data_IF_925407677037
#
_entry.id   IF_925407677037
#
_cell.length_a   1.000
_cell.length_b   1.000
_cell.length_c   1.000
_cell.angle_alpha   90.00
_cell.angle_beta   90.00
_cell.angle_gamma   90.00
#
_symmetry.space_group_name_H-M   'P 1'
#
loop_
_entity.id
_entity.type
_entity.pdbx_description
1 polymer ?
#
# COMPACT_ATOMS: atom_id res chain seq x y z
N UNK A 1 -10.18 5.29 -4.56
CA UNK A 1 -9.26 4.07 -5.84
C UNK A 1 -10.02 3.19 -5.53
N UNK A 2 -10.16 2.39 -4.41
CA UNK A 2 -11.29 1.41 -4.11
C UNK A 2 -11.98 0.40 -4.88
N UNK A 3 -13.16 2.07 -4.32
CA UNK A 3 -14.31 1.76 -6.06
C UNK A 3 -14.22 2.27 -7.25
N UNK A 4 -13.37 2.39 -7.60
CA UNK A 4 -13.24 2.66 -9.31
C UNK A 4 -11.79 1.19 -10.01
N UNK A 5 -11.85 0.05 -9.05
CA UNK A 5 -11.01 -0.78 -9.04
C UNK A 5 -9.27 -0.81 -8.99
N UNK A 6 -8.73 0.38 -8.91
CA UNK A 6 -7.42 0.46 -8.74
C UNK A 6 -6.70 0.11 -7.52
N UNK A 7 -7.19 0.12 -6.32
CA UNK A 7 -6.47 -1.01 -5.04
C UNK A 7 -7.47 -1.75 -4.96
N UNK A 8 -7.01 -3.15 -4.64
CA UNK A 8 -8.08 -3.84 -3.76
C UNK A 8 -8.13 -3.87 -2.50
N UNK A 9 -6.81 -3.66 -1.78
CA UNK A 9 -7.00 -3.54 -0.69
C UNK A 9 -6.36 -1.97 0.46
N UNK A 10 -6.58 -1.64 1.21
CA UNK A 10 -5.61 -1.10 2.47
C UNK A 10 -5.57 -1.62 3.73
N UNK A 11 -4.01 -1.49 4.29
CA UNK A 11 -3.89 -2.39 5.56
C UNK A 11 -3.11 -1.03 6.29
N UNK A 12 -3.28 -0.62 7.62
CA UNK A 12 -3.20 0.13 8.38
C UNK A 12 -2.63 -0.45 9.82
N UNK A 13 -0.90 -0.53 9.81
CA UNK A 13 -0.51 -1.46 11.07
C UNK A 13 0.27 -0.25 12.15
N UNK A 14 -0.46 -0.32 12.90
CA UNK A 14 0.15 0.65 14.49
C UNK A 14 0.82 -0.05 14.94
N UNK A 15 2.36 0.18 15.48
CA UNK A 15 3.36 -0.46 16.64
C UNK A 15 3.34 0.58 17.87
N UNK A 16 3.75 0.18 18.94
CA UNK A 16 5.00 0.30 19.74
C UNK A 16 6.15 0.16 19.01
N UNK A 17 6.43 1.38 18.99
CA UNK A 17 7.92 1.58 18.35
C UNK A 17 9.06 0.99 19.15
N UNK A 18 9.79 0.18 19.05
CA UNK A 18 10.79 -0.12 20.08
C UNK A 18 12.34 0.39 19.99
N UNK A 19 12.22 1.52 19.16
CA UNK A 19 13.35 2.32 19.29
C UNK A 19 13.29 3.54 18.02
N UNK A 20 14.04 4.43 17.76
CA UNK A 20 14.18 5.41 17.19
C UNK A 20 14.59 5.20 15.71
N UNK A 21 14.30 3.90 14.88
CA UNK A 21 14.36 3.25 13.73
C UNK A 21 13.42 2.30 13.22
N UNK A 22 12.29 1.94 14.46
CA UNK A 22 11.18 1.80 14.68
C UNK A 22 9.98 2.62 13.89
N UNK A 23 9.20 1.84 13.18
CA UNK A 23 7.79 2.95 12.68
C UNK A 23 6.92 2.73 13.66
N UNK A 24 5.98 3.89 14.45
CA UNK A 24 5.01 4.03 14.97
C UNK A 24 3.81 3.51 13.36
N UNK A 25 3.62 3.44 12.26
CA UNK A 25 2.65 3.47 11.51
C UNK A 25 3.26 2.45 10.38
N UNK A 26 2.47 1.99 9.88
CA UNK A 26 2.94 1.38 8.18
C UNK A 26 1.51 1.17 7.49
N UNK A 27 1.77 2.12 6.40
CA UNK A 27 0.62 2.07 5.64
C UNK A 27 0.68 1.21 4.08
N UNK A 28 0.08 0.42 3.97
CA UNK A 28 -0.05 -0.43 3.00
C UNK A 28 -1.17 -0.62 1.96
N UNK A 29 -0.58 -0.59 0.90
CA UNK A 29 -1.95 -0.39 -0.12
C UNK A 29 -1.36 -2.12 -1.31
N UNK A 30 -2.65 -2.64 -1.06
CA UNK A 30 -2.79 -3.74 -2.03
C UNK A 30 -3.40 -3.49 -3.61
N UNK A 31 -2.50 -3.85 -4.41
CA UNK A 31 -2.82 -3.93 -6.26
C UNK A 31 -2.99 -5.33 -6.30
N UNK A 32 -3.82 -5.63 -7.60
CA UNK A 32 -4.21 -6.92 -8.09
C UNK A 32 -2.81 -7.45 -8.41
N UNK A 33 -2.11 -6.66 -9.35
CA UNK A 33 -1.11 -7.32 -10.15
C UNK A 33 0.15 -5.83 -10.55
N UNK A 34 1.05 -6.45 -10.84
CA UNK A 34 2.46 -5.85 -10.89
C UNK A 34 1.55 -4.59 -12.28
N UNK A 35 0.95 -5.13 -13.50
CA UNK A 35 0.17 -4.28 -14.41
C UNK A 35 -0.59 -3.24 -13.87
N UNK A 36 -1.21 -3.58 -12.69
CA UNK A 36 -2.14 -2.56 -12.01
C UNK A 36 -1.25 -0.98 -12.35
N UNK A 37 0.06 -0.62 -12.19
CA UNK A 37 0.38 0.40 -12.17
C UNK A 37 1.07 0.92 -13.54
N UNK A 38 0.64 0.45 -14.81
CA UNK A 38 0.49 0.68 -15.98
C UNK A 38 -0.55 1.38 -16.22
N UNK A 39 -0.12 3.03 -16.59
CA UNK A 39 -0.66 3.93 -16.21
C UNK A 39 -1.58 4.35 -15.45
N UNK A 40 -0.82 4.12 -14.22
CA UNK A 40 -1.49 4.42 -12.58
C UNK A 40 -1.94 5.88 -12.83
N UNK A 41 -0.85 6.76 -12.95
CA UNK A 41 -0.83 8.32 -12.56
C UNK A 41 -1.92 8.76 -13.37
N UNK A 42 -2.10 8.45 -14.64
CA UNK A 42 -3.54 9.14 -15.83
C UNK A 42 -4.72 8.26 -14.99
N UNK A 43 -4.89 7.13 -13.85
CA UNK A 43 -6.56 6.78 -13.93
C UNK A 43 -5.87 7.55 -12.44
N UNK A 44 -5.41 7.70 -11.53
CA UNK A 44 -5.35 8.00 -9.49
C UNK A 44 -5.37 9.64 -10.42
N UNK A 45 -4.55 10.36 -10.84
CA UNK A 45 -4.64 12.13 -10.69
C UNK A 45 -6.18 12.79 -10.31
N UNK A 46 -6.83 11.74 -11.64
CA UNK A 46 -8.35 13.05 -11.78
C UNK A 46 -9.27 12.22 -10.69
N UNK A 47 -8.68 11.00 -10.12
CA UNK A 47 -9.54 10.96 -8.37
C UNK A 47 -8.94 12.01 -7.30
N UNK A 48 -7.61 11.76 -7.47
CA UNK A 48 -6.45 13.12 -6.49
C UNK A 48 -7.40 14.28 -7.03
N UNK A 49 -7.36 14.61 -7.70
CA UNK A 49 -8.06 16.48 -8.35
C UNK A 49 -9.34 16.29 -7.51
N UNK A 50 -10.12 15.27 -7.56
CA UNK A 50 -11.76 15.16 -6.98
C UNK A 50 -11.41 15.30 -5.63
N UNK A 51 -10.70 14.58 -4.70
CA UNK A 51 -10.84 14.48 -3.37
C UNK A 51 -9.48 15.16 -2.62
N UNK A 52 -8.69 15.90 -3.31
CA UNK A 52 -7.58 16.63 -2.59
C UNK A 52 -7.41 17.95 -3.14
N UNK A 53 -7.94 18.09 -4.37
CA UNK A 53 -7.59 19.38 -4.95
C UNK A 53 -6.61 19.59 -5.66
N UNK A 54 -5.92 21.05 -6.13
CA UNK A 54 -5.28 21.07 -7.40
C UNK A 54 -3.43 20.06 -6.91
N UNK A 55 -3.04 19.87 -8.05
CA UNK A 55 -1.48 19.25 -7.62
C UNK A 55 -0.60 20.40 -6.40
N UNK A 56 -1.20 21.99 -6.24
CA UNK A 56 -0.30 22.46 -5.54
C UNK A 56 -0.47 22.43 -4.09
N UNK A 57 -2.09 22.02 -3.76
CA UNK A 57 -2.80 22.25 -2.91
C UNK A 57 -2.16 20.60 -2.41
N UNK A 58 -2.29 19.45 -3.24
CA UNK A 58 -1.49 18.00 -3.06
C UNK A 58 -0.22 18.32 -1.90
N UNK A 59 0.63 19.19 -2.45
CA UNK A 59 2.01 19.32 -2.27
C UNK A 59 2.06 20.17 -0.95
N UNK A 60 1.31 20.99 -0.88
CA UNK A 60 1.40 22.12 0.15
C UNK A 60 0.80 20.81 1.38
N UNK A 61 -0.19 20.10 1.41
CA UNK A 61 -0.55 18.98 1.99
C UNK A 61 0.43 18.18 2.31
N UNK A 62 1.46 17.70 1.24
CA UNK A 62 2.19 16.84 1.35
C UNK A 62 3.65 17.65 2.47
N UNK A 63 3.49 18.83 2.05
CA UNK A 63 4.74 19.23 3.41
C UNK A 63 4.41 19.42 4.64
N UNK A 64 3.13 19.72 5.06
CA UNK A 64 2.86 19.62 6.27
C UNK A 64 2.38 18.48 6.80
N UNK A 65 2.29 17.26 6.59
CA UNK A 65 2.32 16.09 6.90
C UNK A 65 3.59 16.13 7.44
N UNK A 66 5.28 16.09 6.43
CA UNK A 66 6.35 16.22 6.64
C UNK A 66 6.98 17.14 7.79
N UNK A 67 5.99 17.95 8.16
CA UNK A 67 6.61 18.59 9.69
C UNK A 67 6.07 17.98 10.66
N UNK A 68 4.91 17.02 10.94
CA UNK A 68 4.52 16.31 12.27
C UNK A 68 4.95 14.77 11.92
N UNK A 69 5.76 14.18 10.38
CA UNK A 69 6.11 12.77 10.64
C UNK A 69 7.43 12.40 9.83
N UNK A 70 8.04 11.72 10.29
CA UNK A 70 9.56 11.46 9.25
C UNK A 70 8.96 9.81 9.01
N UNK A 71 9.52 10.03 7.44
CA UNK A 71 9.22 8.75 6.59
C UNK A 71 10.00 7.70 6.76
N UNK A 72 9.97 6.75 7.49
CA UNK A 72 11.34 5.37 7.83
C UNK A 72 11.65 5.13 6.38
N UNK A 73 10.48 5.37 5.43
CA UNK A 73 11.01 4.07 4.01
C UNK A 73 10.07 3.82 3.30
N UNK A 74 9.67 3.61 2.51
CA UNK A 74 9.18 2.28 1.14
C UNK A 74 9.47 1.69 0.85
N UNK A 75 8.34 0.29 1.00
CA UNK A 75 8.93 -1.37 -0.08
C UNK A 75 8.06 -1.41 -0.96
N UNK A 76 8.32 -2.20 -2.06
CA UNK A 76 7.42 -2.81 -2.79
C UNK A 76 7.31 -4.03 -2.26
N UNK A 77 6.27 -5.06 -2.36
CA UNK A 77 6.04 -6.37 -1.49
C UNK A 77 5.45 -7.40 -2.63
N UNK A 78 5.55 -8.50 -2.82
CA UNK A 78 4.82 -9.50 -3.14
C UNK A 78 4.25 -10.31 -2.40
N UNK A 79 2.52 -10.38 -1.67
CA UNK A 79 2.53 -11.34 -0.85
C UNK A 79 2.43 -13.33 -1.49
N UNK A 80 3.25 -14.00 -0.85
CA UNK A 80 3.37 -15.02 -1.40
C UNK A 80 2.36 -16.29 -0.31
N UNK A 81 1.16 -16.98 -0.87
CA UNK A 81 1.06 -18.07 0.14
C UNK A 81 0.75 -19.28 -0.11
N UNK A 82 1.60 -19.77 1.18
CA UNK A 82 2.04 -21.51 1.12
C UNK A 82 0.68 -22.45 1.20
N UNK A 83 0.23 -22.46 -0.54
CA UNK A 83 -0.42 -23.66 0.04
C UNK A 83 0.16 -24.87 0.28
N UNK A 84 -0.66 -25.41 1.58
CA UNK A 84 -0.02 -26.81 2.19
C UNK A 84 -0.70 -27.83 0.96
N UNK A 85 0.47 -28.24 0.48
CA UNK A 85 0.23 -29.66 -0.34
C UNK A 85 -1.06 -30.62 0.45
N UNK A 86 -1.47 -31.39 0.32
CA UNK A 86 -2.60 -32.11 0.71
C UNK A 86 -1.56 -33.57 0.82
N UNK A 87 -0.77 -33.73 1.87
CA UNK A 87 -0.20 -35.05 2.42
C UNK A 87 -1.36 -36.21 2.67
N UNK A 88 -2.31 -36.44 1.48
CA UNK A 88 -2.93 -37.45 1.72
C UNK A 88 -3.00 -38.04 0.57
N UNK A 89 -3.08 -39.37 0.37
CA UNK A 89 -2.92 -40.31 -0.38
C UNK A 89 -1.57 -40.59 -1.43
N UNK A 90 -0.81 -41.01 -1.34
CA UNK A 90 -0.43 -42.43 -2.65
C UNK A 90 0.79 -43.29 -2.30
N UNK A 91 0.97 -43.69 -0.80
CA UNK A 91 2.04 -44.67 -0.48
C UNK A 91 1.72 -45.37 0.79
N UNK A 92 0.62 -46.33 0.88
CA UNK A 92 0.53 -47.55 1.50
C UNK A 92 -0.24 -48.44 1.03
N UNK A 93 0.07 -48.58 -0.83
CA UNK A 93 -0.63 -50.17 -1.27
C UNK A 93 -0.16 -51.08 -1.00
#
# INVERSE_FOLDING_TARGET
>A
MKKRGLIMDYKSLLSDSSNPHDFDVLLMVEYKNIPAFDGFREKADPIGDKILGSEEMQRQGTIKRMEVREIMGDKLMREVTLSALSYQLSVIG
#
